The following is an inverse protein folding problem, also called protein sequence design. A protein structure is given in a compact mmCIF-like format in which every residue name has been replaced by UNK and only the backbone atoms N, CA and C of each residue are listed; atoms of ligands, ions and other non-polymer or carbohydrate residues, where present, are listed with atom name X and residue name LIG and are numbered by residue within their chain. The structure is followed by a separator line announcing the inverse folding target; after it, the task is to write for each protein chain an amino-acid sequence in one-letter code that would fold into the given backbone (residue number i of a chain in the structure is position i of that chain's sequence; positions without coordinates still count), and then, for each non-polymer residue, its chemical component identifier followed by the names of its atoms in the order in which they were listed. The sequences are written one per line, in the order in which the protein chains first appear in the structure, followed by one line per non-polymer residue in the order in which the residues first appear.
data_IF_676494349630
#
_entry.id   IF_676494349630
#
_cell.length_a   1.000
_cell.length_b   1.000
_cell.length_c   1.000
_cell.angle_alpha   90.00
_cell.angle_beta   90.00
_cell.angle_gamma   90.00
#
_symmetry.space_group_name_H-M   'P 1'
#
loop_
_entity.id
_entity.type
_entity.pdbx_description
1 polymer ?
#
# COMPACT_ATOMS: atom_id res chain seq x y z
N UNK A 1 -35.25 -0.08 -11.45
CA UNK A 1 -35.12 -1.22 -11.11
C UNK A 1 -33.72 -1.48 -12.68
N UNK A 2 -32.76 -2.03 -12.01
CA UNK A 2 -31.87 -2.14 -13.28
C UNK A 2 -30.62 -3.23 -13.15
N UNK A 3 -31.25 -4.29 -13.79
CA UNK A 3 -30.58 -5.70 -13.69
C UNK A 3 -28.97 -5.62 -14.69
N UNK A 4 -28.13 -6.01 -14.02
CA UNK A 4 -26.59 -5.83 -14.89
C UNK A 4 -26.75 -6.89 -15.84
N UNK A 5 -26.25 -6.48 -17.11
CA UNK A 5 -25.77 -7.12 -18.06
C UNK A 5 -24.30 -8.63 -18.10
N UNK A 6 -24.42 -9.74 -17.93
CA UNK A 6 -23.51 -10.40 -18.06
C UNK A 6 -22.32 -10.46 -18.91
N UNK A 7 -21.33 -9.72 -18.73
CA UNK A 7 -20.63 -9.65 -19.80
C UNK A 7 -19.17 -8.55 -19.14
N UNK A 8 -19.24 -7.52 -18.61
CA UNK A 8 -18.48 -6.59 -18.32
C UNK A 8 -16.99 -7.76 -17.22
N UNK A 9 -15.94 -7.63 -17.59
CA UNK A 9 -15.11 -7.51 -16.61
C UNK A 9 -15.18 -6.78 -15.87
N UNK A 10 -15.46 -7.29 -14.44
CA UNK A 10 -15.63 -6.21 -13.20
C UNK A 10 -14.02 -5.21 -12.76
N UNK A 11 -14.50 -4.45 -13.64
CA UNK A 11 -13.13 -2.99 -13.30
C UNK A 11 -13.88 -2.66 -11.82
N UNK A 12 -12.85 -2.34 -11.12
CA UNK A 12 -12.92 -2.16 -9.41
C UNK A 12 -13.99 -1.13 -9.52
N UNK A 13 -14.92 -1.25 -8.15
CA UNK A 13 -15.93 -0.06 -7.95
C UNK A 13 -14.81 0.97 -7.46
N UNK A 14 -15.24 2.19 -7.65
CA UNK A 14 -14.50 3.51 -7.19
C UNK A 14 -15.53 3.79 -6.46
N UNK A 15 -15.23 4.83 -5.41
CA UNK A 15 -16.25 5.66 -4.63
C UNK A 15 -15.34 7.43 -4.95
N UNK A 16 -16.79 8.59 -4.91
CA UNK A 16 -15.66 9.79 -4.57
C UNK A 16 -16.45 10.00 -3.20
N UNK A 17 -16.02 10.47 -2.50
CA UNK A 17 -16.68 11.11 -0.89
C UNK A 17 -16.21 12.76 -0.64
N UNK A 18 -17.00 13.49 -0.28
CA UNK A 18 -16.68 14.36 0.62
C UNK A 18 -15.63 14.68 1.34
N UNK A 19 -14.85 15.79 1.92
CA UNK A 19 -13.45 15.53 2.67
C UNK A 19 -14.41 15.45 4.31
N UNK A 20 -12.86 14.07 4.99
CA UNK A 20 -11.64 13.91 4.35
C UNK A 20 -11.61 13.03 3.81
N UNK A 21 -12.35 11.87 3.18
CA UNK A 21 -11.94 10.81 2.12
C UNK A 21 -12.63 11.10 0.78
N UNK A 22 -11.81 12.05 0.23
CA UNK A 22 -11.93 12.26 -1.34
C UNK A 22 -12.27 10.80 -2.58
N UNK A 23 -11.53 9.97 -2.12
CA UNK A 23 -11.67 8.88 -3.00
C UNK A 23 -11.36 7.66 -2.27
N UNK A 24 -12.20 6.61 -2.81
CA UNK A 24 -11.41 5.16 -2.36
C UNK A 24 -12.16 4.22 -3.52
N UNK A 25 -11.11 2.92 -3.61
CA UNK A 25 -11.44 2.02 -4.80
C UNK A 25 -10.87 0.75 -4.06
N UNK A 26 -12.15 0.07 -4.32
CA UNK A 26 -11.95 -1.79 -4.38
C UNK A 26 -12.11 -2.19 -5.67
N UNK A 27 -11.03 -3.13 -5.85
CA UNK A 27 -10.61 -4.03 -7.07
C UNK A 27 -10.58 -4.99 -6.39
N UNK A 28 -11.54 -6.18 -6.90
CA UNK A 28 -11.26 -7.64 -6.52
C UNK A 28 -10.17 -8.20 -7.11
N UNK A 29 -9.60 -9.57 -6.62
CA UNK A 29 -9.17 -10.47 -7.80
C UNK A 29 -9.36 -10.80 -9.13
N UNK A 30 -8.79 -10.89 -9.81
CA UNK A 30 -9.45 -11.15 -11.30
C UNK A 30 -9.97 -12.65 -10.77
N UNK A 31 -10.71 -13.14 -12.02
CA UNK A 31 -10.93 -14.76 -12.37
C UNK A 31 -9.47 -15.53 -11.75
N UNK A 32 -10.25 -16.89 -10.97
CA UNK A 32 -9.33 -18.09 -11.22
C UNK A 32 -8.23 -18.25 -12.31
N UNK A 33 -9.06 -18.50 -13.54
CA UNK A 33 -8.85 -18.54 -14.83
C UNK A 33 -7.11 -17.31 -15.20
N UNK A 34 -7.23 -16.65 -14.84
CA UNK A 34 -5.80 -15.62 -15.14
C UNK A 34 -4.76 -16.41 -14.24
N UNK A 35 -4.77 -16.41 -13.53
CA UNK A 35 -3.71 -17.19 -12.73
C UNK A 35 -3.02 -18.26 -12.54
N UNK A 36 -4.04 -19.47 -13.23
CA UNK A 36 -3.66 -20.74 -13.79
C UNK A 36 -2.32 -20.88 -14.75
N UNK A 37 -2.47 -19.59 -15.56
CA UNK A 37 -1.25 -18.89 -16.61
C UNK A 37 -0.18 -18.61 -15.46
N UNK A 38 0.11 -17.85 -14.72
CA UNK A 38 0.63 -17.19 -14.12
C UNK A 38 1.82 -17.84 -12.82
N UNK A 39 3.26 -17.57 -12.60
CA UNK A 39 3.89 -18.80 -12.07
C UNK A 39 3.49 -18.81 -10.58
N UNK A 40 3.55 -20.05 -10.03
CA UNK A 40 3.09 -20.54 -8.81
C UNK A 40 3.09 -19.36 -7.25
N UNK A 41 4.18 -18.24 -7.72
CA UNK A 41 4.34 -17.87 -6.58
C UNK A 41 3.52 -17.10 -6.59
N UNK A 42 2.27 -15.94 -8.04
CA UNK A 42 1.62 -15.31 -7.95
C UNK A 42 0.67 -15.67 -6.72
N UNK A 43 0.08 -14.67 -5.78
CA UNK A 43 -1.11 -14.85 -4.92
C UNK A 43 -2.20 -14.47 -5.66
N UNK A 44 -3.56 -14.26 -5.87
CA UNK A 44 -4.81 -13.29 -6.20
C UNK A 44 -4.54 -12.29 -4.44
N UNK A 45 -5.15 -11.24 -5.11
CA UNK A 45 -5.49 -10.06 -4.41
C UNK A 45 -6.31 -8.99 -4.48
N UNK A 46 -6.93 -8.93 -3.14
CA UNK A 46 -8.26 -7.92 -3.64
C UNK A 46 -7.39 -6.35 -2.70
N UNK A 47 -7.48 -5.14 -3.39
CA UNK A 47 -6.55 -3.83 -3.06
C UNK A 47 -7.65 -2.73 -2.93
N UNK A 48 -7.88 -2.80 -1.85
CA UNK A 48 -8.41 -1.26 -0.82
C UNK A 48 -7.78 -0.26 -1.46
N UNK A 49 -8.48 0.73 -1.90
CA UNK A 49 -7.38 2.18 -1.77
C UNK A 49 -8.10 3.35 -1.31
N UNK A 50 -7.34 3.75 -0.04
CA UNK A 50 -8.00 5.04 0.76
C UNK A 50 -7.02 6.96 0.08
N UNK A 51 -8.00 7.50 -0.52
CA UNK A 51 -7.14 8.89 -0.58
C UNK A 51 -7.83 9.73 0.43
N UNK A 52 -6.87 10.03 1.76
CA UNK A 52 -7.55 11.24 2.69
C UNK A 52 -6.84 12.35 2.81
N UNK A 53 -7.60 13.49 2.62
CA UNK A 53 -7.25 15.18 2.49
C UNK A 53 -6.41 15.49 4.03
N UNK A 54 -5.17 15.39 4.01
CA UNK A 54 -4.82 15.75 4.90
C UNK A 54 -4.84 17.82 6.03
N UNK A 55 -5.41 18.55 4.59
CA UNK A 55 -5.82 19.89 5.07
C UNK A 55 -7.06 19.87 6.17
N UNK A 56 -8.11 18.84 6.09
CA UNK A 56 -8.25 18.75 6.89
C UNK A 56 -8.30 18.56 8.60
N UNK A 57 -7.17 18.04 8.52
CA UNK A 57 -6.20 18.02 10.05
C UNK A 57 -5.32 18.46 10.33
N UNK A 58 -5.01 19.59 9.88
CA UNK A 58 -3.59 20.46 9.68
C UNK A 58 -3.73 20.90 11.20
N UNK A 59 -4.49 21.10 12.09
CA UNK A 59 -4.90 22.03 13.04
C UNK A 59 -4.78 20.82 14.51
N UNK A 60 -5.11 19.89 14.36
CA UNK A 60 -6.06 18.47 14.91
C UNK A 60 -4.47 17.81 15.74
N UNK A 61 -4.33 18.32 16.84
CA UNK A 61 -3.39 17.35 17.54
C UNK A 61 -3.29 16.03 17.60
N UNK A 62 -4.34 15.55 17.57
CA UNK A 62 -4.84 14.34 17.78
C UNK A 62 -4.34 13.11 16.80
N UNK A 63 -5.05 13.71 15.60
CA UNK A 63 -4.86 13.55 13.49
C UNK A 63 -3.98 12.31 14.08
N UNK A 64 -2.52 12.06 14.58
CA UNK A 64 -1.78 10.88 14.36
C UNK A 64 -2.32 9.76 14.65
N UNK A 65 -2.46 9.89 15.99
CA UNK A 65 -3.32 8.70 16.88
C UNK A 65 -4.70 8.31 16.19
N UNK A 66 -5.64 9.29 15.93
CA UNK A 66 -7.23 9.01 15.14
C UNK A 66 -6.18 8.07 13.88
N UNK A 67 -5.78 8.46 12.84
CA UNK A 67 -5.44 8.22 11.57
C UNK A 67 -4.85 6.59 12.16
N UNK A 68 -3.86 6.30 13.20
CA UNK A 68 -3.00 5.24 13.19
C UNK A 68 -4.41 4.14 13.04
N UNK A 69 -5.03 4.58 14.16
CA UNK A 69 -6.36 3.22 14.72
C UNK A 69 -7.00 3.74 13.52
N UNK A 70 -7.25 4.33 12.69
CA UNK A 70 -8.51 4.01 11.38
C UNK A 70 -7.96 3.07 10.89
N UNK A 71 -6.57 3.86 10.21
CA UNK A 71 -5.58 2.22 9.42
C UNK A 71 -5.19 0.70 9.84
N UNK A 72 -5.38 0.73 11.31
CA UNK A 72 -4.47 -0.56 11.61
C UNK A 72 -5.93 -1.15 12.17
N UNK A 73 -7.33 -0.74 12.58
CA UNK A 73 -8.96 -1.24 12.64
C UNK A 73 -8.97 -1.41 11.15
N UNK A 74 -9.10 -0.35 10.31
CA UNK A 74 -8.84 -0.87 8.84
C UNK A 74 -8.47 -2.33 8.06
N UNK A 75 -7.24 -2.39 8.76
CA UNK A 75 -6.03 -3.23 8.33
C UNK A 75 -6.95 -4.62 8.79
N UNK A 76 -7.38 -3.99 9.96
CA UNK A 76 -7.55 -6.02 10.59
C UNK A 76 -9.03 -6.26 9.96
N UNK A 77 -9.97 -5.29 10.56
CA UNK A 77 -11.25 -5.38 9.61
C UNK A 77 -11.64 -6.33 8.38
N UNK A 78 -10.49 -5.90 7.11
CA UNK A 78 -10.55 -6.37 6.08
C UNK A 78 -9.70 -7.60 5.72
N UNK A 79 -9.28 -8.01 6.63
CA UNK A 79 -7.83 -9.06 7.61
C UNK A 79 -7.08 -9.03 6.09
N UNK A 80 -6.35 -8.04 6.47
CA UNK A 80 -4.97 -7.77 5.28
C UNK A 80 -3.97 -7.97 5.63
N UNK A 81 -3.36 -8.84 4.71
CA UNK A 81 -2.27 -9.19 4.64
C UNK A 81 -1.10 -8.37 4.84
N UNK A 82 -1.11 -6.82 3.96
CA UNK A 82 -0.22 -5.90 4.01
C UNK A 82 -1.40 -4.60 3.71
N UNK A 83 -0.48 -3.49 4.59
CA UNK A 83 -1.31 -2.53 4.34
C UNK A 83 -0.08 -1.34 4.27
N UNK A 84 -0.24 -0.10 3.79
CA UNK A 84 0.60 1.00 3.46
C UNK A 84 -0.18 2.39 3.38
N UNK A 85 0.52 3.25 4.46
CA UNK A 85 -0.14 4.45 4.05
C UNK A 85 0.94 5.31 3.35
N UNK A 86 0.91 5.61 2.84
CA UNK A 86 1.75 6.60 2.19
C UNK A 86 1.19 8.61 1.65
N UNK A 87 2.57 9.31 2.02
CA UNK A 87 1.99 10.74 1.22
C UNK A 87 2.10 11.08 -0.39
N UNK A 88 1.10 11.33 -0.75
CA UNK A 88 1.16 12.00 -1.83
C UNK A 88 0.72 13.67 -2.09
N UNK A 89 1.52 14.19 -2.83
CA UNK A 89 1.83 15.61 -2.92
C UNK A 89 0.92 16.03 -3.91
N UNK A 90 0.37 17.34 -3.84
CA UNK A 90 -0.35 18.21 -4.91
C UNK A 90 0.80 19.23 -5.16
N UNK A 91 1.46 19.31 -6.44
CA UNK A 91 1.47 20.18 -6.93
C UNK A 91 1.04 20.54 -8.25
N UNK A 92 2.18 21.46 -9.14
CA UNK A 92 1.60 22.41 -10.42
C UNK A 92 2.27 21.82 -11.05
N UNK A 93 1.94 21.00 -12.79
CA UNK A 93 2.54 20.48 -13.62
C UNK A 93 3.40 21.63 -14.34
N UNK A 94 3.70 21.74 -15.56
CA UNK A 94 4.72 22.23 -16.50
C UNK A 94 3.49 22.67 -17.14
N UNK A 95 2.54 22.47 -17.59
CA UNK A 95 1.54 23.48 -17.88
C UNK A 95 0.83 24.15 -17.14
N UNK A 96 0.66 24.44 -15.60
CA UNK A 96 0.20 25.30 -14.60
C UNK A 96 -1.13 24.52 -14.26
N UNK A 97 -0.93 22.87 -14.39
CA UNK A 97 -2.67 22.19 -13.98
C UNK A 97 -2.25 21.91 -12.69
N UNK A 98 -3.19 21.44 -11.52
CA UNK A 98 -2.65 21.05 -10.24
C UNK A 98 -2.48 19.06 -10.94
N UNK A 99 -1.31 18.77 -10.33
CA UNK A 99 -1.07 17.34 -10.62
C UNK A 99 -1.03 16.77 -9.76
N UNK A 100 -0.99 15.51 -8.87
CA UNK A 100 -0.51 14.59 -7.60
C UNK A 100 0.65 14.23 -8.34
N UNK A 101 1.50 15.08 -7.68
CA UNK A 101 3.04 14.39 -7.20
C UNK A 101 2.88 13.36 -6.76
N UNK A 102 2.81 12.00 -7.21
CA UNK A 102 3.06 10.78 -6.54
C UNK A 102 4.41 10.53 -6.33
N UNK A 103 4.99 10.63 -5.67
CA UNK A 103 5.83 10.69 -4.92
C UNK A 103 6.58 9.18 -5.46
N UNK A 104 7.87 8.60 -5.73
CA UNK A 104 7.81 7.30 -7.11
C UNK A 104 7.66 6.41 -6.41
N UNK A 105 6.57 5.52 -6.19
CA UNK A 105 6.05 4.77 -4.93
C UNK A 105 6.60 3.22 -5.86
N UNK A 106 7.02 2.29 -5.40
CA UNK A 106 6.55 0.69 -5.49
C UNK A 106 5.93 0.04 -5.27
N UNK A 107 4.16 0.57 -5.57
CA UNK A 107 3.41 -0.64 -5.17
C UNK A 107 2.96 -0.99 -5.92
N UNK A 108 2.95 -2.62 -5.81
CA UNK A 108 2.53 -3.60 -6.70
C UNK A 108 0.91 -3.23 -6.76
N UNK A 109 0.08 -3.13 -8.18
CA UNK A 109 -0.84 -2.42 -8.44
C UNK A 109 -1.94 -3.41 -9.34
N UNK A 110 -0.64 -4.67 -9.33
CA UNK A 110 -1.47 -5.88 -10.24
C UNK A 110 -2.42 -6.22 -9.51
N UNK A 111 -3.36 -7.34 -10.06
CA UNK A 111 -4.60 -7.94 -9.33
C UNK A 111 -3.84 -9.09 -8.80
N UNK A 112 -2.36 -9.53 -8.77
CA UNK A 112 -1.76 -10.20 -8.04
C UNK A 112 -0.83 -9.40 -6.88
N UNK A 113 -0.61 -10.35 -5.66
CA UNK A 113 0.16 -9.63 -4.95
C UNK A 113 1.58 -10.12 -5.37
N UNK A 114 2.73 -9.81 -5.36
CA UNK A 114 3.68 -10.03 -5.85
C UNK A 114 5.09 -9.83 -4.74
N UNK A 115 4.66 -9.32 -3.18
CA UNK A 115 5.40 -9.26 -2.09
C UNK A 115 5.43 -7.71 -1.62
N UNK A 116 6.30 -8.15 -0.51
CA UNK A 116 6.31 -6.12 -0.21
C UNK A 116 7.34 -5.08 -0.33
N UNK A 117 6.37 -3.53 -0.59
CA UNK A 117 7.14 -3.06 -1.44
C UNK A 117 8.41 -2.59 -0.79
N UNK A 118 9.90 -1.99 -1.16
CA UNK A 118 11.33 -1.88 -0.92
C UNK A 118 11.34 -0.25 -0.59
N UNK A 119 10.05 0.28 -0.86
CA UNK A 119 10.44 1.62 -0.33
C UNK A 119 9.72 1.88 0.88
N UNK A 120 10.52 3.20 1.87
CA UNK A 120 9.66 3.89 3.03
C UNK A 120 8.33 4.31 2.89
N UNK A 121 7.60 3.45 3.87
CA UNK A 121 6.14 4.34 3.96
C UNK A 121 6.00 4.83 5.42
N UNK A 122 4.47 5.70 5.42
CA UNK A 122 5.04 6.32 7.22
C UNK A 122 4.03 4.83 7.87
N UNK A 123 2.91 4.84 7.66
CA UNK A 123 2.53 3.28 8.27
C UNK A 123 2.88 1.94 7.41
N UNK A 124 2.60 0.91 8.05
CA UNK A 124 2.48 -0.50 7.39
C UNK A 124 1.93 -1.30 8.30
N UNK A 125 1.23 -1.72 7.94
CA UNK A 125 0.49 -3.27 8.61
C UNK A 125 1.50 -4.32 7.52
N UNK A 126 1.64 -5.19 8.71
CA UNK A 126 1.91 -6.57 8.46
C UNK A 126 1.30 -7.70 9.14
N UNK A 127 -0.07 -8.28 8.85
CA UNK A 127 -0.97 -9.41 9.13
C UNK A 127 -0.49 -10.50 9.06
N UNK A 128 -1.28 -11.50 9.72
CA UNK A 128 -0.48 -12.46 10.45
C UNK A 128 0.33 -13.60 9.41
N UNK A 129 -0.49 -13.73 7.91
CA UNK A 129 0.96 -14.28 6.84
C UNK A 129 2.10 -14.06 6.64
N UNK A 130 2.88 -12.74 7.62
CA UNK A 130 3.55 -11.77 7.52
C UNK A 130 4.13 -11.68 8.97
N UNK A 131 3.50 -11.77 9.68
CA UNK A 131 3.74 -11.51 11.15
C UNK A 131 5.29 -12.52 11.30
N UNK A 132 4.92 -13.80 11.29
CA UNK A 132 6.01 -14.65 11.48
C UNK A 132 7.40 -14.34 10.59
N UNK A 133 7.35 -13.95 9.77
CA UNK A 133 8.53 -13.33 8.97
C UNK A 133 9.14 -12.34 9.06
N UNK A 134 8.57 -11.61 10.05
CA UNK A 134 8.65 -10.05 10.13
C UNK A 134 9.43 -9.83 11.41
N UNK A 135 9.11 -10.69 12.41
CA UNK A 135 9.32 -10.77 13.46
C UNK A 135 10.17 -10.19 14.08
N UNK A 136 11.19 -11.43 13.58
CA UNK A 136 12.91 -11.22 14.17
C UNK A 136 13.04 -9.52 13.88
N UNK A 137 12.86 -9.50 12.61
CA UNK A 137 13.40 -8.12 11.63
C UNK A 137 12.89 -6.71 12.25
N UNK A 138 11.07 -6.78 13.30
CA UNK A 138 10.75 -6.04 13.21
C UNK A 138 10.22 -5.42 14.74
N UNK A 139 10.80 -6.33 15.42
CA UNK A 139 11.12 -6.59 17.35
C UNK A 139 11.76 -5.76 18.03
N UNK A 140 12.95 -5.30 16.97
CA UNK A 140 14.13 -4.59 17.52
C UNK A 140 14.24 -2.95 17.63
N UNK A 141 12.65 -2.76 16.01
CA UNK A 141 12.53 -1.59 15.87
C UNK A 141 11.55 -0.91 16.55
N UNK A 142 11.92 0.41 17.01
CA UNK A 142 11.62 1.26 18.02
C UNK A 142 10.24 1.82 17.27
N UNK A 143 9.67 1.91 15.97
CA UNK A 143 8.91 2.23 15.06
C UNK A 143 7.86 0.67 15.08
N UNK A 144 8.12 0.12 15.31
CA UNK A 144 7.01 -1.53 15.29
C UNK A 144 5.98 -1.45 17.05
N UNK A 145 5.32 -1.99 16.56
CA UNK A 145 4.25 -2.48 17.60
C UNK A 145 3.69 -4.01 17.12
N UNK A 146 3.56 -4.55 18.26
CA UNK A 146 2.92 -5.83 18.12
C UNK A 146 1.84 -5.95 18.57
N UNK A 147 0.64 -6.33 17.72
CA UNK A 147 -0.57 -7.27 17.99
C UNK A 147 -0.85 -9.01 17.61
N UNK A 148 -0.99 -9.34 19.19
CA UNK A 148 -0.72 -10.73 18.93
C UNK A 148 -1.56 -11.48 17.80
N UNK A 149 -1.68 -12.53 17.43
CA UNK A 149 -2.80 -13.21 16.47
C UNK A 149 -3.16 -12.42 15.27
N UNK A 150 -2.45 -10.90 15.58
CA UNK A 150 -3.17 -10.23 14.24
C UNK A 150 -2.21 -9.61 13.20
N UNK A 151 -0.96 -9.07 13.90
CA UNK A 151 0.26 -8.63 13.08
C UNK A 151 1.03 -7.78 13.83
N UNK A 152 1.74 -7.08 13.05
CA UNK A 152 2.44 -5.60 13.30
C UNK A 152 2.51 -4.91 12.44
N UNK A 153 2.00 -3.51 13.19
CA UNK A 153 2.12 -2.09 12.69
C UNK A 153 3.67 -1.23 12.74
N UNK A 154 3.81 -0.87 11.77
CA UNK A 154 5.11 -0.03 11.79
C UNK A 154 4.47 1.03 11.41
N UNK A 155 5.31 2.17 12.20
CA UNK A 155 5.01 3.93 12.63
C UNK A 155 5.81 4.19 12.41
N UNK A 156 7.03 5.09 11.37
CA UNK A 156 7.67 5.34 11.52
C UNK A 156 8.10 6.72 11.70
N UNK A 157 6.83 7.85 12.01
CA UNK A 157 6.91 8.76 12.77
C UNK A 157 5.70 9.60 13.38
N UNK A 158 5.26 10.71 13.79
CA UNK A 158 4.43 11.06 14.37
C UNK A 158 3.31 11.72 13.34
N UNK A 159 3.87 12.46 12.33
CA UNK A 159 3.78 13.03 12.07
C UNK A 159 3.39 12.55 9.87
N UNK A 160 2.62 12.69 9.06
CA UNK A 160 2.20 12.06 7.71
C UNK A 160 3.52 12.40 7.33
N UNK A 161 4.64 11.75 6.74
CA UNK A 161 6.20 12.23 5.81
C UNK A 161 6.20 11.61 4.54
N UNK A 162 6.92 12.45 3.79
CA UNK A 162 7.01 11.90 2.21
C UNK A 162 8.33 10.84 2.22
N UNK A 163 8.09 10.16 1.19
CA UNK A 163 9.10 9.30 0.57
C UNK A 163 10.67 9.37 0.94
N UNK A 164 11.03 10.58 0.89
CA UNK A 164 12.18 11.31 1.14
C UNK A 164 12.83 11.40 2.34
N UNK A 165 11.44 12.17 3.55
CA UNK A 165 11.79 12.00 4.54
C UNK A 165 11.90 10.96 5.56
N UNK A 166 11.33 9.88 4.84
CA UNK A 166 11.63 8.76 5.81
C UNK A 166 12.56 7.57 5.29
N UNK A 167 13.09 8.39 3.96
CA UNK A 167 14.40 7.75 4.07
C UNK A 167 15.51 7.35 5.12
N UNK A 168 16.18 6.43 5.44
CA UNK A 168 17.50 6.08 6.17
C UNK A 168 16.27 6.22 7.78
N UNK A 169 15.23 6.15 7.98
CA UNK A 169 14.74 5.12 8.96
C UNK A 169 13.28 3.89 8.98
N UNK A 170 13.52 3.77 7.68
CA UNK A 170 12.71 2.55 7.20
C UNK A 170 13.79 1.04 7.88
N UNK A 171 13.05 0.22 8.46
CA UNK A 171 13.54 -1.33 9.06
C UNK A 171 14.23 -1.75 8.02
N UNK A 172 15.18 -2.32 8.04
CA UNK A 172 15.79 -3.01 6.93
C UNK A 172 14.74 -4.84 6.75
N UNK A 173 14.11 -4.92 5.78
CA UNK A 173 13.19 -5.91 5.79
C UNK A 173 13.55 -7.20 5.43
N UNK A 174 13.53 -8.11 5.58
CA UNK A 174 14.68 -9.66 4.54
C UNK A 174 14.11 -9.68 2.94
N UNK A 175 15.08 -9.62 2.14
CA UNK A 175 15.26 -9.12 1.02
C UNK A 175 14.52 -10.44 0.24
N UNK A 176 14.45 -11.69 0.76
CA UNK A 176 13.13 -12.32 -0.18
C UNK A 176 12.05 -12.40 0.08
N UNK A 177 11.75 -10.80 0.88
CA UNK A 177 10.20 -11.32 0.54
C UNK A 177 9.54 -9.53 0.12
N UNK A 178 10.67 -8.66 -0.52
CA UNK A 178 10.53 -7.64 -0.95
C UNK A 178 10.48 -7.70 -2.44
N UNK A 179 9.83 -6.71 -3.15
CA UNK A 179 10.15 -6.13 -4.72
C UNK A 179 11.19 -5.80 -5.25
N UNK A 180 11.79 -6.23 -6.11
CA UNK A 180 13.00 -5.79 -6.55
C UNK A 180 12.36 -5.04 -7.68
N UNK A 181 12.69 -3.46 -7.59
CA UNK A 181 12.79 -2.83 -9.03
C UNK A 181 13.52 -3.70 -10.02
N UNK A 182 13.38 -3.46 -11.27
CA UNK A 182 14.24 -4.26 -12.10
C UNK A 182 14.27 -2.65 -13.24
N UNK A 183 13.49 -1.76 -13.62
CA UNK A 183 13.70 -0.96 -14.30
C UNK A 183 14.99 0.31 -14.20
N UNK A 184 15.76 0.43 -14.72
CA UNK A 184 16.73 1.65 -14.70
C UNK A 184 15.97 2.89 -15.07
N UNK A 185 15.29 3.78 -13.81
CA UNK A 185 15.02 5.18 -14.49
C UNK A 185 15.63 5.43 -15.41
N UNK A 186 15.43 6.02 -16.56
CA UNK A 186 16.10 7.42 -17.44
C UNK A 186 15.03 8.92 -17.01
N UNK A 187 16.00 9.96 -16.77
CA UNK A 187 15.15 11.00 -16.52
C UNK A 187 14.60 11.63 -17.29
N UNK A 188 13.08 12.03 -17.35
CA UNK A 188 12.55 12.53 -17.92
C UNK A 188 11.29 11.18 -19.10
N UNK A 189 11.44 10.13 -18.75
CA UNK A 189 10.86 8.93 -19.10
C UNK A 189 9.60 8.66 -18.34
N UNK A 190 8.08 8.62 -18.95
CA UNK A 190 7.11 8.41 -18.41
C UNK A 190 7.18 7.05 -18.62
N UNK A 191 7.63 5.96 -17.97
CA UNK A 191 7.82 4.35 -18.32
C UNK A 191 6.96 4.17 -16.93
N UNK A 192 6.37 2.90 -17.25
CA UNK A 192 6.11 1.79 -15.78
C UNK A 192 7.06 1.06 -15.35
N UNK A 193 7.24 1.41 -14.26
CA UNK A 193 8.58 0.31 -13.70
C UNK A 193 7.90 -1.16 -13.19
N UNK A 194 9.19 -1.43 -13.44
CA UNK A 194 8.50 -3.23 -13.62
C UNK A 194 9.34 -3.51 -12.59
N UNK A 195 8.78 -4.84 -12.10
CA UNK A 195 9.27 -5.35 -10.75
C UNK A 195 9.49 -6.99 -10.49
N UNK A 196 10.36 -7.19 -10.46
CA UNK A 196 10.40 -8.59 -10.07
C UNK A 196 9.93 -9.48 -8.75
N UNK A 197 8.73 -10.10 -8.75
CA UNK A 197 8.21 -10.39 -7.01
C UNK A 197 9.11 -10.72 -6.64
N UNK A 198 8.65 -10.84 -5.31
CA UNK A 198 9.46 -11.49 -3.99
C UNK A 198 9.65 -13.29 -4.42
N UNK A 199 10.66 -13.43 -3.61
CA UNK A 199 11.47 -15.09 -3.80
C UNK A 199 10.31 -15.54 -3.28
N UNK A 200 10.04 -15.55 -1.76
CA UNK A 200 9.12 -15.69 -0.44
C UNK A 200 7.74 -14.93 -0.50
N UNK A 201 6.71 -15.69 -0.92
CA UNK A 201 5.60 -15.16 -1.00
C UNK A 201 3.97 -15.88 0.06
N UNK A 202 4.13 -15.33 1.33
CA UNK A 202 3.25 -16.26 2.23
C UNK A 202 1.99 -16.61 1.72
N UNK A 203 1.74 -18.31 2.31
CA UNK A 203 0.18 -18.30 2.31
C UNK A 203 -0.46 -17.50 2.70
N UNK A 204 -1.53 -16.60 2.12
CA UNK A 204 -2.71 -15.62 2.23
C UNK A 204 -3.68 -16.20 2.94
#
# INVERSE_FOLDING_TARGET
MLEPQPGALQCGVGWYGESPVQIGSFRPAEDESVYKSLPARFRPSHLLTLQIDLVAFENEADFSAKFEELFRQTAIEVNSFFASAIVIRSGIAANGLPQYIVDDYSLSVGPWWEGLPSLPYWLGWYGSSYYPLLKEALTLSPFAKEFPDQGILLKLEDFPQTLNQLTGKFPELPKELLLTETTVQTPGAIRSRTYEPALIIPDL
#
